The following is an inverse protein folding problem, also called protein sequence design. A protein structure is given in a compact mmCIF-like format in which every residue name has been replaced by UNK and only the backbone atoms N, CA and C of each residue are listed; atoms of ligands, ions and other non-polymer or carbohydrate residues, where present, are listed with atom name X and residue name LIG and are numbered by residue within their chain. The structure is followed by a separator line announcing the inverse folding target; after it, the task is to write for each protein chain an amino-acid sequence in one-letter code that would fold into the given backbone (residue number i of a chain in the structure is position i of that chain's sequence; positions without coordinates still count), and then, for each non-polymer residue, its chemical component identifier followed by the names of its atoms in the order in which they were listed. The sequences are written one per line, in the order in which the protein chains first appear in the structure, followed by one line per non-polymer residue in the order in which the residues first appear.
data_IF_668284707859
#
_entry.id   IF_668284707859
#
_cell.length_a   1.000
_cell.length_b   1.000
_cell.length_c   1.000
_cell.angle_alpha   90.00
_cell.angle_beta   90.00
_cell.angle_gamma   90.00
#
_symmetry.space_group_name_H-M   'P 1'
#
loop_
_entity.id
_entity.type
_entity.pdbx_description
1 polymer ?
#
# COMPACT_ATOMS: atom_id res chain seq x y z
N UNK A 1 -44.89 49.60 49.39
CA UNK A 1 -45.20 51.03 48.62
C UNK A 1 -45.65 50.62 47.34
N UNK A 2 -46.93 50.70 46.60
CA UNK A 2 -47.56 50.17 46.01
C UNK A 2 -47.18 51.33 44.23
N UNK A 3 -47.02 50.43 42.88
CA UNK A 3 -47.82 51.02 41.79
C UNK A 3 -47.59 49.63 41.13
N UNK A 4 -48.82 49.65 40.25
CA UNK A 4 -49.36 48.88 39.05
C UNK A 4 -49.64 49.78 38.35
N UNK A 5 -48.91 49.63 36.72
CA UNK A 5 -49.70 50.54 35.47
C UNK A 5 -49.84 49.60 34.36
N UNK A 6 -51.17 49.25 34.08
CA UNK A 6 -51.96 48.66 33.13
C UNK A 6 -51.16 49.40 31.81
N UNK A 7 -51.30 48.73 30.76
CA UNK A 7 -51.50 49.07 29.81
C UNK A 7 -51.68 48.27 27.84
N UNK A 8 -52.85 48.16 27.77
CA UNK A 8 -53.61 47.73 26.47
C UNK A 8 -52.71 47.40 25.26
N UNK A 9 -53.36 46.24 24.57
CA UNK A 9 -53.38 45.51 23.59
C UNK A 9 -53.66 46.29 22.63
N UNK A 10 -53.03 45.92 21.40
CA UNK A 10 -53.58 46.53 20.22
C UNK A 10 -53.46 45.09 19.00
N UNK A 11 -54.69 44.79 18.67
CA UNK A 11 -54.66 43.81 17.93
C UNK A 11 -54.56 44.10 16.11
N UNK A 12 -53.74 44.32 14.98
CA UNK A 12 -53.65 44.71 13.87
C UNK A 12 -53.91 43.15 13.45
N UNK A 13 -54.82 43.15 12.66
CA UNK A 13 -55.26 42.09 11.97
C UNK A 13 -54.87 41.98 10.35
N UNK A 14 -53.67 41.71 9.79
CA UNK A 14 -53.41 41.58 8.19
C UNK A 14 -53.93 41.18 7.37
N UNK A 15 -55.27 41.06 6.86
CA UNK A 15 -55.63 40.47 5.56
C UNK A 15 -54.45 40.34 4.20
N UNK A 16 -54.03 39.18 3.71
CA UNK A 16 -53.29 39.03 3.24
C UNK A 16 -54.15 38.08 1.86
N UNK A 17 -54.62 38.32 1.01
CA UNK A 17 -55.43 38.19 -0.51
C UNK A 17 -54.15 37.14 -1.20
N UNK A 18 -55.07 35.51 -1.09
CA UNK A 18 -53.99 34.96 -1.75
C UNK A 18 -54.35 35.32 -3.30
N UNK A 19 -53.50 35.39 -4.04
CA UNK A 19 -53.60 35.38 -5.85
C UNK A 19 -52.77 34.47 -5.89
N UNK A 20 -53.72 33.09 -6.84
CA UNK A 20 -53.12 31.99 -7.43
C UNK A 20 -52.83 31.69 -8.43
N UNK A 21 -51.59 32.31 -9.34
CA UNK A 21 -51.21 32.78 -10.38
C UNK A 21 -50.50 31.17 -10.76
N UNK A 22 -51.02 30.31 -11.23
CA UNK A 22 -50.87 28.90 -11.86
C UNK A 22 -49.48 29.08 -13.00
N UNK A 23 -48.59 28.87 -12.35
CA UNK A 23 -47.01 28.59 -13.58
C UNK A 23 -47.52 26.85 -13.96
N UNK A 24 -47.29 26.39 -14.86
CA UNK A 24 -47.18 25.32 -15.37
C UNK A 24 -45.26 25.46 -15.60
N UNK A 25 -44.76 24.73 -14.50
CA UNK A 25 -43.34 24.38 -15.01
C UNK A 25 -43.10 23.20 -15.42
N UNK A 26 -42.99 23.52 -16.82
CA UNK A 26 -42.38 22.24 -17.62
C UNK A 26 -41.03 21.62 -16.98
N UNK A 27 -41.29 20.47 -16.48
CA UNK A 27 -39.65 19.99 -15.64
C UNK A 27 -39.01 19.58 -17.00
N UNK A 28 -38.33 20.23 -17.08
CA UNK A 28 -36.82 19.30 -18.70
C UNK A 28 -35.83 18.39 -17.22
N UNK A 29 -36.64 17.61 -16.88
CA UNK A 29 -35.90 16.40 -16.19
C UNK A 29 -34.72 15.73 -17.32
N UNK A 30 -33.56 16.96 -17.11
CA UNK A 30 -32.40 16.66 -17.95
C UNK A 30 -31.57 15.67 -17.29
N UNK A 31 -31.77 14.30 -17.28
CA UNK A 31 -30.77 13.57 -16.55
C UNK A 31 -29.56 13.45 -16.92
N UNK A 32 -29.02 14.02 -15.71
CA UNK A 32 -27.84 14.41 -15.34
C UNK A 32 -27.08 13.38 -15.73
N UNK A 33 -26.78 12.19 -16.78
CA UNK A 33 -25.87 11.44 -17.43
C UNK A 33 -24.80 11.56 -15.88
N UNK A 34 -24.64 10.58 -15.00
CA UNK A 34 -23.60 10.21 -14.18
C UNK A 34 -22.14 9.96 -15.34
N UNK A 35 -21.52 10.56 -15.65
CA UNK A 35 -20.13 9.99 -16.03
C UNK A 35 -19.94 9.70 -15.49
N UNK A 36 -20.07 8.07 -15.38
CA UNK A 36 -19.35 7.07 -13.95
C UNK A 36 -17.75 7.78 -14.86
N UNK A 37 -16.77 7.53 -13.26
CA UNK A 37 -15.21 8.14 -13.59
C UNK A 37 -14.42 7.30 -14.46
N UNK A 38 -13.80 7.67 -15.68
CA UNK A 38 -13.54 6.82 -16.61
C UNK A 38 -12.82 5.56 -16.02
N UNK A 39 -12.83 4.40 -16.01
CA UNK A 39 -12.63 2.51 -15.62
C UNK A 39 -11.06 2.68 -15.55
N UNK A 40 -10.57 2.71 -14.43
CA UNK A 40 -9.11 3.05 -14.12
C UNK A 40 -8.96 1.43 -14.80
N UNK A 41 -7.59 1.28 -15.67
CA UNK A 41 -7.32 0.32 -16.84
C UNK A 41 -6.13 -0.22 -15.83
N UNK A 42 -6.00 0.18 -14.44
CA UNK A 42 -4.82 -0.65 -13.33
C UNK A 42 -5.83 -0.81 -12.45
N UNK A 43 -4.76 -1.45 -11.31
CA UNK A 43 -4.74 -1.70 -9.63
C UNK A 43 -5.18 -0.32 -9.36
N UNK A 44 -6.95 0.14 -8.60
CA UNK A 44 -7.15 1.07 -7.87
C UNK A 44 -7.49 1.08 -7.02
N UNK A 45 -7.71 1.62 -5.60
CA UNK A 45 -8.20 1.55 -4.50
C UNK A 45 -9.59 2.23 -4.67
N UNK A 46 -10.46 1.11 -3.66
CA UNK A 46 -11.98 1.96 -3.57
C UNK A 46 -12.15 1.78 -2.21
N UNK A 47 -13.20 2.46 -1.72
CA UNK A 47 -13.35 1.88 0.21
C UNK A 47 -12.75 1.51 0.75
N UNK A 48 -11.10 1.94 1.14
CA UNK A 48 -10.17 1.25 1.48
C UNK A 48 -9.90 -0.06 1.09
N UNK A 49 -10.29 -0.56 -0.07
CA UNK A 49 -10.12 -1.77 -0.35
C UNK A 49 -9.14 -1.66 -1.86
N UNK A 50 -8.47 -2.40 -2.39
CA UNK A 50 -7.57 -2.81 -3.12
C UNK A 50 -7.86 -3.42 -4.60
N UNK A 51 -8.35 -3.16 -5.70
CA UNK A 51 -8.96 -3.34 -6.24
C UNK A 51 -8.10 -4.07 -7.98
N UNK A 52 -8.24 -5.29 -9.00
CA UNK A 52 -7.52 -5.46 -10.11
C UNK A 52 -8.20 -4.90 -10.78
N UNK A 53 -7.43 -4.60 -12.21
CA UNK A 53 -7.71 -3.90 -13.34
C UNK A 53 -9.00 -4.24 -14.00
N UNK A 54 -9.98 -5.25 -13.55
CA UNK A 54 -10.96 -5.93 -13.83
C UNK A 54 -12.20 -5.60 -12.77
N UNK A 55 -11.82 -4.19 -12.02
CA UNK A 55 -12.59 -4.05 -11.12
C UNK A 55 -12.82 -5.43 -9.76
N UNK A 56 -12.40 -6.21 -9.75
CA UNK A 56 -12.25 -6.93 -8.64
C UNK A 56 -11.78 -7.11 -7.82
N UNK A 57 -11.93 -7.04 -6.64
CA UNK A 57 -11.07 -6.84 -4.89
C UNK A 57 -9.75 -8.10 -5.35
N UNK A 58 -8.83 -7.35 -4.72
CA UNK A 58 -7.23 -8.11 -5.00
C UNK A 58 -6.89 -8.06 -3.37
N UNK A 59 -6.74 -9.16 -2.98
CA UNK A 59 -5.93 -9.26 -1.47
C UNK A 59 -4.65 -10.00 -1.81
N UNK A 60 -3.29 -9.55 -1.38
CA UNK A 60 -1.83 -9.70 -1.92
C UNK A 60 -1.69 -10.68 -1.08
N UNK A 61 -1.29 -11.92 -1.63
CA UNK A 61 -0.65 -12.33 -0.60
C UNK A 61 0.75 -13.58 -1.25
N UNK A 62 1.92 -13.12 -0.43
CA UNK A 62 3.18 -13.04 -1.24
C UNK A 62 4.56 -12.95 -0.59
N UNK A 63 5.65 -12.54 -0.95
CA UNK A 63 6.75 -12.41 -0.10
C UNK A 63 8.04 -11.47 -0.52
N UNK A 64 8.52 -10.85 -0.47
CA UNK A 64 9.87 -10.28 -0.70
C UNK A 64 11.03 -10.73 -1.06
N UNK A 65 11.57 -10.13 -1.89
CA UNK A 65 12.84 -10.85 -2.72
C UNK A 65 13.70 -9.74 -2.88
N UNK A 66 15.22 -9.55 -2.15
CA UNK A 66 15.94 -8.50 -2.86
C UNK A 66 16.76 -8.61 -4.40
N UNK A 67 16.25 -8.15 -5.20
CA UNK A 67 16.53 -8.30 -7.35
C UNK A 67 17.64 -7.53 -7.04
N UNK A 68 18.04 -6.52 -6.30
CA UNK A 68 19.16 -5.55 -6.31
C UNK A 68 20.26 -6.69 -6.05
N UNK A 69 19.96 -7.50 -5.25
CA UNK A 69 21.46 -8.16 -4.44
C UNK A 69 21.51 -9.46 -5.34
N UNK A 70 20.16 -9.92 -5.83
CA UNK A 70 20.46 -11.70 -6.41
C UNK A 70 19.87 -11.61 -7.61
N UNK A 71 19.84 -10.71 -8.70
CA UNK A 71 19.50 -10.71 -9.67
C UNK A 71 19.09 -11.88 -10.60
N UNK A 72 20.27 -12.22 -10.65
CA UNK A 72 20.25 -13.50 -11.39
C UNK A 72 19.28 -15.15 -10.40
N UNK A 73 18.96 -14.39 -9.49
CA UNK A 73 17.78 -15.79 -8.94
C UNK A 73 16.40 -15.45 -8.94
N UNK A 74 16.03 -13.91 -9.49
CA UNK A 74 14.92 -13.51 -9.17
C UNK A 74 13.68 -14.14 -10.62
N UNK A 75 14.33 -14.99 -11.70
CA UNK A 75 13.34 -15.27 -12.95
C UNK A 75 13.18 -17.02 -12.08
N UNK A 76 13.97 -17.61 -11.01
CA UNK A 76 13.73 -18.89 -10.71
C UNK A 76 12.87 -18.69 -9.52
N UNK A 77 13.09 -17.38 -8.10
CA UNK A 77 12.24 -17.40 -7.70
C UNK A 77 10.66 -17.38 -7.60
N UNK A 78 10.89 -15.92 -8.66
CA UNK A 78 9.13 -15.90 -9.38
C UNK A 78 8.41 -17.32 -9.91
N UNK A 79 9.58 -18.07 -10.41
CA UNK A 79 9.05 -19.49 -10.79
C UNK A 79 8.46 -20.19 -9.87
N UNK A 80 8.90 -20.36 -8.36
CA UNK A 80 8.75 -21.17 -7.50
C UNK A 80 8.01 -20.46 -6.29
N UNK A 81 7.77 -19.24 -6.14
CA UNK A 81 6.94 -18.52 -5.10
C UNK A 81 5.41 -18.67 -5.78
N UNK A 82 5.84 -18.58 -7.61
CA UNK A 82 3.93 -18.91 -8.05
C UNK A 82 3.58 -20.10 -7.81
N UNK A 83 4.76 -21.53 -8.06
CA UNK A 83 4.68 -22.38 -7.92
C UNK A 83 3.61 -23.38 -6.52
N UNK A 84 4.27 -22.23 -5.49
CA UNK A 84 3.64 -22.31 -3.95
C UNK A 84 2.28 -21.58 -3.51
N UNK A 85 2.04 -20.66 -4.63
CA UNK A 85 0.48 -20.22 -4.41
C UNK A 85 0.51 -18.48 -4.82
N UNK A 86 1.58 -17.94 -4.13
CA UNK A 86 1.19 -16.46 -4.10
C UNK A 86 1.18 -16.15 -5.37
N UNK A 87 0.05 -14.74 -5.16
CA UNK A 87 -0.21 -13.73 -6.12
C UNK A 87 0.37 -12.42 -6.43
N UNK A 88 1.36 -12.26 -5.48
CA UNK A 88 2.01 -11.13 -5.55
C UNK A 88 3.57 -11.54 -5.01
N UNK A 89 4.56 -10.53 -5.41
CA UNK A 89 5.90 -10.77 -5.01
C UNK A 89 6.25 -8.55 -5.03
N UNK A 90 7.21 -9.10 -3.53
CA UNK A 90 8.02 -7.17 -3.68
C UNK A 90 9.13 -7.31 -3.96
N UNK A 91 9.89 -6.95 -5.23
CA UNK A 91 10.87 -6.80 -5.79
C UNK A 91 11.86 -5.45 -5.49
N UNK A 92 12.58 -5.62 -4.36
CA UNK A 92 13.55 -4.51 -4.02
C UNK A 92 14.66 -4.13 -5.58
N UNK A 93 14.48 -3.29 -5.73
CA UNK A 93 15.54 -2.51 -6.56
C UNK A 93 16.49 -1.58 -5.97
N UNK A 94 17.72 -1.15 -7.16
CA UNK A 94 18.60 0.09 -6.39
C UNK A 94 18.91 0.79 -7.39
N UNK A 95 18.91 2.10 -7.31
CA UNK A 95 19.04 3.87 -7.79
C UNK A 95 20.24 3.45 -8.37
N UNK A 96 21.28 2.24 -7.47
CA UNK A 96 22.64 2.83 -8.24
C UNK A 96 23.88 2.98 -6.60
N UNK A 97 23.18 3.10 -5.49
CA UNK A 97 23.74 3.29 -4.39
C UNK A 97 24.50 2.44 -3.99
N UNK A 98 23.42 1.53 -3.37
CA UNK A 98 23.80 0.12 -2.66
C UNK A 98 24.45 -0.78 -3.50
N UNK A 99 23.14 -0.73 -4.57
CA UNK A 99 23.94 -2.18 -5.51
C UNK A 99 24.00 -1.47 -7.08
N UNK A 100 23.95 -2.69 -7.72
CA UNK A 100 24.18 -1.84 -9.15
C UNK A 100 23.00 -1.46 -9.75
N UNK A 101 22.63 -0.79 -10.14
CA UNK A 101 21.33 0.01 -10.66
C UNK A 101 20.85 -0.68 -11.63
N UNK A 102 19.51 -0.84 -11.05
CA UNK A 102 18.08 -1.49 -12.42
C UNK A 102 17.86 -0.26 -12.92
N UNK A 103 18.03 -0.45 -14.32
CA UNK A 103 17.85 0.09 -15.18
C UNK A 103 16.35 -0.04 -15.92
N UNK A 104 15.68 1.15 -17.27
CA UNK A 104 14.86 0.94 -17.50
C UNK A 104 14.54 -0.79 -18.17
N UNK A 105 15.49 -1.04 -18.74
CA UNK A 105 15.71 -2.53 -19.65
C UNK A 105 15.22 -3.59 -18.71
N UNK A 106 16.25 -3.73 -17.06
CA UNK A 106 16.61 -4.39 -16.34
C UNK A 106 14.77 -4.44 -15.37
N UNK A 107 14.32 -3.05 -14.90
CA UNK A 107 12.82 -3.48 -14.82
C UNK A 107 11.67 -3.66 -15.53
N UNK A 108 11.95 -3.67 -16.83
CA UNK A 108 11.26 -4.24 -18.16
C UNK A 108 10.68 -5.50 -17.69
N UNK A 109 11.98 -6.30 -17.62
CA UNK A 109 12.39 -7.63 -17.37
C UNK A 109 11.62 -7.99 -16.47
N UNK A 110 12.00 -7.54 -15.33
CA UNK A 110 11.35 -8.13 -14.04
C UNK A 110 9.86 -7.89 -14.41
N UNK A 111 9.65 -7.32 -14.59
CA UNK A 111 8.18 -6.71 -15.29
C UNK A 111 7.39 -7.95 -16.25
N UNK A 112 8.11 -8.24 -16.95
CA UNK A 112 8.12 -9.50 -18.06
C UNK A 112 8.14 -10.75 -17.48
N UNK A 113 9.08 -10.93 -16.26
CA UNK A 113 8.80 -12.47 -15.23
C UNK A 113 7.75 -12.24 -14.47
N UNK A 114 7.35 -11.20 -13.96
CA UNK A 114 6.22 -11.25 -12.96
C UNK A 114 5.22 -12.08 -13.57
N UNK A 115 4.91 -10.85 -14.87
CA UNK A 115 3.60 -11.55 -15.70
C UNK A 115 3.63 -12.53 -16.38
N UNK A 116 4.59 -13.21 -16.61
CA UNK A 116 4.72 -14.54 -17.25
C UNK A 116 4.21 -15.70 -16.42
N UNK A 117 4.55 -15.26 -14.64
CA UNK A 117 4.40 -15.91 -13.65
C UNK A 117 2.71 -15.68 -13.04
N UNK A 118 2.32 -15.08 -13.88
CA UNK A 118 1.04 -14.49 -13.54
C UNK A 118 0.82 -14.30 -11.38
N UNK A 119 1.88 -13.28 -11.36
CA UNK A 119 2.14 -12.31 -10.73
C UNK A 119 2.26 -10.98 -10.19
N UNK A 120 1.18 -10.17 -9.67
CA UNK A 120 1.48 -8.83 -9.39
C UNK A 120 2.45 -8.35 -9.08
N UNK A 121 3.72 -7.34 -8.92
CA UNK A 121 5.18 -6.57 -9.14
C UNK A 121 4.47 -5.64 -8.06
N UNK A 122 5.36 -5.89 -7.25
CA UNK A 122 5.08 -4.58 -6.19
C UNK A 122 6.45 -4.41 -6.32
N UNK A 123 6.95 -2.85 -7.10
CA UNK A 123 8.23 -2.71 -7.18
C UNK A 123 8.63 -1.66 -6.07
N UNK A 124 10.02 -1.94 -5.28
CA UNK A 124 10.53 -0.89 -4.43
C UNK A 124 11.85 -0.60 -4.16
N UNK A 125 12.03 0.80 -3.92
CA UNK A 125 13.64 1.04 -4.44
C UNK A 125 14.20 1.12 -2.58
N UNK A 126 15.11 0.08 -2.63
CA UNK A 126 16.03 -0.40 -1.29
C UNK A 126 16.93 0.87 -0.67
N UNK A 127 17.24 1.56 -1.53
CA UNK A 127 18.62 2.53 -1.42
C UNK A 127 17.73 3.38 -0.31
N UNK A 128 16.94 3.71 0.10
CA UNK A 128 15.96 4.74 1.12
C UNK A 128 16.87 4.26 2.18
N UNK A 129 16.55 2.60 2.49
CA UNK A 129 16.42 2.11 3.91
C UNK A 129 17.11 2.67 5.01
N UNK A 130 16.58 3.01 6.10
CA UNK A 130 17.21 3.65 7.11
C UNK A 130 17.66 4.97 7.06
N UNK A 131 17.03 5.46 6.25
CA UNK A 131 17.53 7.18 5.34
C UNK A 131 17.52 8.50 7.30
N UNK A 132 18.29 8.62 7.60
CA UNK A 132 19.00 9.99 8.62
C UNK A 132 19.53 8.94 9.71
N UNK A 133 19.90 7.57 9.20
CA UNK A 133 20.58 6.68 10.37
C UNK A 133 21.91 6.27 9.22
N UNK A 134 21.55 5.79 8.51
CA UNK A 134 22.28 4.70 7.24
C UNK A 134 23.20 6.25 6.63
N UNK A 135 24.42 6.15 6.32
CA UNK A 135 25.48 7.19 5.37
C UNK A 135 25.02 6.97 4.21
N UNK A 136 25.06 5.78 3.54
CA UNK A 136 24.74 5.43 2.38
C UNK A 136 23.16 5.49 1.91
N UNK A 137 22.23 5.97 2.61
CA UNK A 137 20.64 5.52 2.52
C UNK A 137 20.29 7.07 1.91
N UNK A 138 19.23 6.95 1.03
CA UNK A 138 19.28 8.18 0.17
C UNK A 138 17.46 8.49 0.51
N UNK A 139 17.11 9.80 0.28
CA UNK A 139 16.08 10.54 1.00
C UNK A 139 15.16 9.99 -0.21
N UNK A 140 13.92 9.63 0.58
CA UNK A 140 12.89 9.80 -0.85
C UNK A 140 12.90 9.93 -2.09
N UNK A 141 13.08 11.57 -1.89
CA UNK A 141 12.95 12.49 -2.98
C UNK A 141 13.75 12.27 -3.98
N UNK A 142 15.13 11.58 -3.82
CA UNK A 142 16.03 10.64 -4.63
C UNK A 142 15.22 8.99 -5.12
N UNK A 143 14.63 8.16 -4.62
CA UNK A 143 14.07 7.68 -5.14
C UNK A 143 12.95 7.83 -6.30
N UNK A 144 11.88 8.89 -5.97
CA UNK A 144 11.33 9.73 -6.64
C UNK A 144 11.70 9.68 -7.84
N UNK A 145 12.87 10.89 -7.76
CA UNK A 145 13.87 10.54 -9.17
C UNK A 145 14.33 10.02 -9.93
N UNK A 146 14.46 8.36 -9.14
CA UNK A 146 14.72 7.06 -9.81
C UNK A 146 13.46 7.05 -10.70
N UNK A 147 12.18 6.72 -10.32
CA UNK A 147 10.90 6.03 -10.92
C UNK A 147 10.69 7.16 -12.20
N UNK A 148 11.17 8.26 -11.68
CA UNK A 148 10.52 9.15 -12.89
C UNK A 148 11.73 8.96 -14.19
N UNK A 149 13.04 8.39 -14.30
CA UNK A 149 14.07 8.24 -14.87
C UNK A 149 13.35 7.08 -15.60
N UNK A 150 12.98 6.08 -14.91
CA UNK A 150 12.84 4.90 -15.84
C UNK A 150 11.01 4.61 -16.07
N UNK A 151 10.06 5.89 -15.88
CA UNK A 151 8.87 5.34 -16.13
C UNK A 151 8.54 5.03 -17.84
N UNK A 152 9.31 4.87 -18.52
CA UNK A 152 8.92 4.25 -19.93
C UNK A 152 8.66 2.55 -19.59
N UNK A 153 9.79 2.37 -18.51
CA UNK A 153 9.31 0.76 -17.80
C UNK A 153 8.26 0.42 -17.63
N UNK A 154 7.47 1.18 -17.09
CA UNK A 154 6.46 1.43 -16.16
C UNK A 154 4.67 1.58 -16.96
N UNK A 155 5.18 3.21 -17.67
CA UNK A 155 3.85 3.38 -18.45
C UNK A 155 2.92 2.34 -19.31
N UNK A 156 1.83 1.82 -19.04
CA UNK A 156 1.07 0.78 -19.10
C UNK A 156 1.15 -0.82 -18.67
N UNK A 157 1.80 -0.28 -17.68
CA UNK A 157 1.84 -1.75 -16.77
C UNK A 157 0.88 -1.69 -15.30
N UNK A 158 0.27 -0.38 -15.02
CA UNK A 158 -0.75 -0.39 -14.35
C UNK A 158 -1.46 -1.49 -13.76
N UNK A 159 -1.84 -2.59 -14.47
CA UNK A 159 -2.50 -3.78 -14.23
C UNK A 159 -2.14 -4.87 -13.45
N UNK A 160 -0.05 -4.79 -13.83
CA UNK A 160 0.46 -5.84 -13.15
C UNK A 160 1.31 -5.50 -12.16
N UNK A 161 1.31 -4.03 -11.82
CA UNK A 161 2.52 -3.31 -11.19
C UNK A 161 1.84 -2.01 -10.21
N UNK A 162 2.24 -2.22 -8.91
CA UNK A 162 2.18 -1.32 -7.73
C UNK A 162 4.00 -0.66 -7.32
N UNK A 163 3.56 0.35 -7.36
CA UNK A 163 4.66 1.58 -7.07
C UNK A 163 5.28 1.61 -5.43
N UNK A 164 6.04 0.51 -5.04
CA UNK A 164 6.05 1.16 -3.53
C UNK A 164 7.40 2.18 -3.31
N UNK A 165 7.18 3.40 -3.45
CA UNK A 165 7.88 4.69 -3.56
C UNK A 165 9.22 4.29 -3.13
N UNK A 166 9.50 4.09 -2.07
CA UNK A 166 10.70 4.02 -1.01
C UNK A 166 10.57 3.33 0.50
N UNK A 167 11.65 1.88 0.27
CA UNK A 167 11.61 1.73 1.29
C UNK A 167 11.95 1.78 2.66
N UNK A 168 11.58 1.83 4.06
CA UNK A 168 11.64 1.96 4.99
C UNK A 168 12.04 3.83 5.50
N UNK A 169 12.18 4.41 4.47
CA UNK A 169 12.30 5.44 4.82
C UNK A 169 11.85 6.40 6.11
N UNK A 170 13.24 7.34 6.14
CA UNK A 170 12.43 8.15 7.73
C UNK A 170 13.09 7.77 8.91
N UNK A 171 14.02 7.34 9.51
CA UNK A 171 14.55 7.32 10.55
C UNK A 171 14.73 7.96 11.47
N UNK A 172 14.52 8.12 12.85
CA UNK A 172 15.11 9.22 13.85
C UNK A 172 14.44 10.31 13.79
N UNK A 173 14.76 11.30 14.13
CA UNK A 173 13.95 12.72 13.83
C UNK A 173 13.02 13.03 12.35
N UNK A 174 13.78 12.13 11.50
CA UNK A 174 12.91 12.75 10.24
C UNK A 174 11.78 12.08 9.90
N UNK A 175 11.56 11.08 10.62
CA UNK A 175 9.96 10.73 10.54
C UNK A 175 8.97 11.61 10.76
N UNK A 176 9.25 13.30 11.12
CA UNK A 176 8.16 14.39 11.06
C UNK A 176 8.12 14.99 10.39
N UNK A 177 8.95 14.99 8.82
CA UNK A 177 8.74 15.28 7.47
C UNK A 177 7.86 14.45 6.23
N UNK A 178 7.85 12.97 7.14
CA UNK A 178 7.47 11.90 6.49
C UNK A 178 6.00 12.37 5.56
N UNK A 179 5.04 13.04 5.94
CA UNK A 179 3.85 13.67 5.70
C UNK A 179 3.61 14.47 4.70
N UNK A 180 4.71 15.82 4.59
CA UNK A 180 4.86 16.65 3.64
C UNK A 180 5.83 16.08 2.24
N UNK A 181 6.89 15.39 2.57
CA UNK A 181 7.17 14.85 2.10
C UNK A 181 7.05 13.75 0.91
N UNK A 182 5.95 12.82 1.78
CA UNK A 182 5.56 12.15 0.82
C UNK A 182 3.96 12.37 -0.14
N UNK A 183 3.26 13.89 0.56
CA UNK A 183 2.81 14.09 -0.46
C UNK A 183 2.90 14.96 -1.39
N UNK A 184 4.36 15.44 -1.31
CA UNK A 184 5.35 15.79 -2.55
C UNK A 184 5.60 15.15 -3.58
N UNK A 185 6.11 13.87 -3.00
CA UNK A 185 6.51 12.30 -3.77
C UNK A 185 5.46 11.68 -4.98
N UNK A 186 4.02 11.47 -3.84
CA UNK A 186 2.79 11.38 -4.35
C UNK A 186 2.47 12.17 -5.92
N UNK A 187 2.69 13.85 -5.68
CA UNK A 187 2.15 14.98 -6.52
C UNK A 187 3.34 14.57 -7.54
N UNK A 188 4.88 14.13 -7.54
CA UNK A 188 5.82 14.62 -8.58
C UNK A 188 5.37 13.64 -9.45
N UNK A 189 5.07 12.13 -8.88
CA UNK A 189 5.23 11.03 -9.69
C UNK A 189 3.61 11.22 -10.32
N UNK A 190 2.83 11.37 -9.43
CA UNK A 190 1.36 11.81 -10.77
C UNK A 190 1.86 13.05 -11.67
N UNK A 191 2.39 13.63 -11.42
CA UNK A 191 3.07 14.91 -12.64
C UNK A 191 3.69 14.39 -13.69
N UNK A 192 4.48 13.32 -13.50
CA UNK A 192 5.11 12.29 -14.62
C UNK A 192 4.85 11.61 -15.44
N UNK A 193 3.06 11.23 -15.14
CA UNK A 193 2.80 10.20 -15.50
C UNK A 193 2.41 9.10 -15.17
N UNK A 194 2.78 9.02 -13.75
CA UNK A 194 2.50 7.18 -13.28
C UNK A 194 1.34 7.26 -13.04
N UNK A 195 0.54 6.68 -13.77
CA UNK A 195 -0.74 6.32 -12.68
C UNK A 195 -0.92 4.79 -11.97
N UNK A 196 -0.15 4.67 -11.38
CA UNK A 196 0.09 3.03 -10.95
C UNK A 196 -0.63 3.33 -9.72
N UNK A 197 -0.99 2.20 -8.88
CA UNK A 197 -1.18 2.47 -7.56
C UNK A 197 -0.09 2.53 -6.53
N UNK A 198 0.26 3.98 -6.06
CA UNK A 198 1.65 3.73 -5.29
C UNK A 198 1.84 3.53 -3.93
N UNK A 199 2.30 2.93 -3.36
CA UNK A 199 2.18 2.44 -1.96
C UNK A 199 3.31 3.04 -1.15
N UNK A 200 3.43 3.63 -0.03
CA UNK A 200 4.25 4.16 0.71
C UNK A 200 4.42 3.89 1.88
N UNK A 201 5.75 3.68 2.44
CA UNK A 201 5.95 3.15 3.66
C UNK A 201 5.97 4.13 4.44
N UNK A 202 5.66 3.28 5.81
CA UNK A 202 5.48 4.03 7.13
C UNK A 202 7.25 4.51 7.89
N UNK A 203 7.32 5.70 8.42
CA UNK A 203 8.68 5.87 8.97
C UNK A 203 8.64 4.97 9.70
N UNK A 204 10.36 5.02 10.53
CA UNK A 204 10.44 4.52 11.67
C UNK A 204 11.27 2.99 11.14
N UNK A 205 11.22 2.66 10.24
CA UNK A 205 12.00 1.49 9.89
C UNK A 205 10.93 1.09 9.58
N UNK A 206 9.99 1.34 8.76
CA UNK A 206 8.58 0.54 8.03
C UNK A 206 7.24 0.62 9.10
N UNK A 207 7.52 0.54 10.62
CA UNK A 207 7.27 0.23 11.85
C UNK A 207 6.32 1.35 12.19
N UNK A 208 6.32 2.59 12.20
CA UNK A 208 5.53 3.58 12.66
C UNK A 208 5.72 3.36 14.02
N UNK A 209 6.52 3.65 14.95
CA UNK A 209 7.05 3.49 15.95
C UNK A 209 6.20 4.76 16.69
N UNK A 210 6.57 6.69 15.63
CA UNK A 210 5.81 7.24 16.50
C UNK A 210 4.45 7.54 15.76
N UNK A 211 3.80 6.65 15.38
CA UNK A 211 2.59 6.70 14.75
C UNK A 211 2.17 7.75 13.58
N UNK A 212 3.62 8.46 13.08
CA UNK A 212 3.15 9.17 11.80
C UNK A 212 2.40 8.81 11.20
N UNK A 213 2.81 8.13 10.03
CA UNK A 213 1.89 7.35 9.13
C UNK A 213 0.16 7.01 9.69
N UNK A 214 0.13 6.48 11.00
CA UNK A 214 -1.17 6.00 11.04
C UNK A 214 -2.06 7.58 11.51
N UNK A 215 -1.38 9.09 12.05
CA UNK A 215 -2.04 9.70 12.13
C UNK A 215 -2.33 10.83 11.18
N UNK A 216 -1.17 10.61 10.37
CA UNK A 216 -1.52 11.42 8.82
C UNK A 216 -1.77 10.92 7.98
N UNK A 217 -2.08 9.46 7.36
CA UNK A 217 -2.78 8.76 6.17
C UNK A 217 -3.70 8.92 5.95
N UNK A 218 -4.86 10.13 6.22
CA UNK A 218 -5.93 10.57 5.76
C UNK A 218 -5.46 12.17 4.83
N UNK A 219 -4.84 12.44 5.39
CA UNK A 219 -3.91 13.96 4.84
C UNK A 219 -3.60 13.50 3.35
N UNK A 220 -2.38 12.12 3.52
CA UNK A 220 -1.48 11.96 2.39
C UNK A 220 -2.70 11.65 1.20
N UNK A 221 -3.09 10.45 2.05
CA UNK A 221 -4.56 9.74 0.73
C UNK A 221 -5.30 10.92 0.18
N UNK A 222 -5.64 11.77 0.92
CA UNK A 222 -6.65 13.40 0.41
C UNK A 222 -5.61 13.55 -0.61
N UNK A 223 -4.46 13.82 -0.36
CA UNK A 223 -3.31 14.85 -1.42
C UNK A 223 -2.82 14.04 -2.69
N UNK A 224 -3.00 12.72 -2.79
CA UNK A 224 -3.23 12.09 -4.13
C UNK A 224 -4.59 12.57 -5.08
N UNK A 225 -4.24 13.21 -6.18
CA UNK A 225 -5.70 13.65 -7.11
C UNK A 225 -6.73 12.69 -7.58
N UNK A 226 -5.55 10.97 -7.72
CA UNK A 226 -6.14 9.95 -8.35
C UNK A 226 -6.50 8.94 -7.13
N UNK A 227 -6.48 9.14 -5.58
CA UNK A 227 -6.98 8.73 -4.42
C UNK A 227 -6.30 7.09 -4.92
N UNK A 228 -5.37 6.81 -5.05
CA UNK A 228 -4.88 6.13 -5.67
C UNK A 228 -3.51 5.31 -4.67
N UNK A 229 -3.41 5.48 -3.34
CA UNK A 229 -2.28 5.14 -2.96
C UNK A 229 -2.62 4.05 -1.48
N UNK A 230 -2.28 3.04 -1.65
CA UNK A 230 -1.91 2.31 -0.46
C UNK A 230 -0.80 2.83 0.51
N UNK A 231 -1.15 2.47 2.03
CA UNK A 231 -0.35 2.40 3.13
C UNK A 231 -0.06 0.87 3.15
N UNK A 232 1.67 0.92 3.88
CA UNK A 232 2.53 -0.02 4.02
C UNK A 232 3.38 -0.20 5.46
N UNK A 233 2.56 -1.19 5.55
CA UNK A 233 3.59 -0.89 6.99
C UNK A 233 4.46 -2.27 7.48
N UNK A 234 5.68 -2.50 8.04
CA UNK A 234 6.42 -3.36 8.42
C UNK A 234 6.18 -3.99 9.60
N UNK A 235 5.66 -5.03 9.75
CA UNK A 235 5.53 -5.41 11.40
C UNK A 235 6.49 -6.45 11.39
N UNK A 236 7.38 -5.73 12.34
CA UNK A 236 8.46 -6.50 13.22
C UNK A 236 8.34 -6.65 14.85
N UNK A 237 9.66 -6.67 15.71
CA UNK A 237 10.01 -6.19 17.06
C UNK A 237 8.25 -5.30 17.50
N UNK A 238 8.16 -4.08 17.05
CA UNK A 238 6.82 -3.44 17.28
C UNK A 238 5.78 -4.19 17.31
N UNK A 239 5.66 -5.04 16.97
CA UNK A 239 4.37 -5.86 17.24
C UNK A 239 4.12 -7.79 17.36
N UNK A 240 4.82 -7.64 18.39
CA UNK A 240 5.08 -8.80 19.18
C UNK A 240 3.65 -9.27 20.08
N UNK A 241 2.37 -8.91 19.86
CA UNK A 241 1.50 -9.00 20.49
C UNK A 241 0.60 -8.68 19.49
N UNK A 242 -1.08 -9.69 19.36
CA UNK A 242 -2.07 -9.51 18.91
C UNK A 242 -3.12 -8.08 19.18
N UNK A 243 -2.34 -7.42 20.52
CA UNK A 243 -3.45 -6.41 20.31
C UNK A 243 -2.97 -4.98 19.71
N UNK A 244 -1.59 -5.52 19.59
CA UNK A 244 -0.33 -4.42 18.61
C UNK A 244 -1.39 -4.38 17.71
N UNK A 245 -1.10 -5.31 16.72
CA UNK A 245 -1.65 -5.59 15.10
C UNK A 245 -2.84 -5.19 14.72
N UNK A 246 -3.84 -5.92 15.75
CA UNK A 246 -5.15 -5.48 15.94
C UNK A 246 -5.26 -4.01 16.06
N UNK A 247 -5.35 -2.89 17.01
CA UNK A 247 -5.16 -2.11 17.40
C UNK A 247 -4.18 -1.17 15.64
N UNK A 248 -3.48 -1.63 15.34
CA UNK A 248 -2.29 -0.41 14.29
C UNK A 248 -3.70 -0.83 13.34
N UNK A 249 -3.58 -2.13 12.71
CA UNK A 249 -4.64 -1.99 11.22
C UNK A 249 -5.76 -1.57 11.35
N UNK A 250 -6.74 -1.61 13.13
CA UNK A 250 -8.20 -1.65 13.10
C UNK A 250 -8.02 0.20 13.00
N UNK A 251 -6.93 0.78 13.19
CA UNK A 251 -7.29 2.33 12.47
C UNK A 251 -7.26 2.28 11.40
N UNK A 252 -6.56 1.90 10.39
CA UNK A 252 -6.92 2.04 8.74
C UNK A 252 -7.91 1.67 8.27
N UNK A 253 -8.49 0.47 8.77
CA UNK A 253 -9.93 0.00 8.31
C UNK A 253 -10.91 0.91 9.03
N UNK A 254 -11.28 1.34 10.30
CA UNK A 254 -12.09 2.24 10.66
C UNK A 254 -11.68 3.61 9.91
N UNK A 255 -10.99 3.88 9.47
CA UNK A 255 -10.85 5.25 8.98
C UNK A 255 -10.88 5.22 7.05
N UNK A 256 -11.07 4.00 7.10
CA UNK A 256 -11.86 3.78 5.57
C UNK A 256 -10.64 3.56 4.26
N UNK A 257 -9.28 3.37 5.03
CA UNK A 257 -7.97 3.56 4.45
C UNK A 257 -6.96 2.63 3.92
N UNK A 258 -6.87 2.18 2.77
CA UNK A 258 -6.45 0.64 2.55
C UNK A 258 -4.85 0.75 2.98
N UNK A 259 -4.50 -0.22 3.85
CA UNK A 259 -2.97 -0.69 3.96
C UNK A 259 -2.83 -1.97 4.12
N UNK A 260 -1.32 -2.07 3.39
CA UNK A 260 -0.99 -3.99 3.39
C UNK A 260 0.30 -3.82 4.34
N UNK A 261 0.67 -4.87 4.76
CA UNK A 261 1.83 -5.52 5.30
C UNK A 261 2.72 -5.90 4.81
N UNK A 262 3.37 -5.31 4.33
CA UNK A 262 4.42 -5.22 3.30
C UNK A 262 5.53 -6.62 3.28
N UNK A 263 6.18 -6.44 4.73
CA UNK A 263 6.99 -6.80 5.73
C UNK A 263 6.95 -7.58 7.25
N UNK A 264 6.60 -8.45 7.24
CA UNK A 264 7.25 -9.43 8.38
C UNK A 264 7.50 -10.56 8.66
N UNK A 265 8.18 -11.15 9.93
CA UNK A 265 8.55 -12.47 9.89
C UNK A 265 8.31 -12.72 10.85
N UNK A 266 8.73 -14.00 11.67
CA UNK A 266 8.20 -14.33 13.34
C UNK A 266 9.26 -14.23 14.17
N UNK A 267 10.48 -13.58 13.98
CA UNK A 267 11.23 -12.51 14.63
C UNK A 267 11.89 -11.96 13.98
N UNK A 268 12.73 -10.68 14.71
CA UNK A 268 13.28 -9.97 14.46
C UNK A 268 14.44 -9.41 15.00
N UNK A 269 15.95 -8.46 14.79
CA UNK A 269 17.15 -8.15 16.13
C UNK A 269 16.13 -7.13 16.83
N UNK A 270 14.95 -6.99 16.82
CA UNK A 270 14.70 -5.87 17.93
C UNK A 270 13.33 -6.43 18.67
N UNK A 271 13.15 -7.63 18.52
CA UNK A 271 12.35 -8.84 19.17
C UNK A 271 11.64 -9.86 18.17
N UNK A 272 10.51 -10.09 19.31
CA UNK A 272 9.94 -11.20 18.77
C UNK A 272 9.08 -10.88 17.39
N UNK A 273 8.08 -11.41 17.27
CA UNK A 273 6.90 -10.70 16.05
C UNK A 273 5.76 -11.73 16.52
N UNK A 274 4.19 -11.36 16.58
CA UNK A 274 3.28 -11.97 16.28
C UNK A 274 2.69 -12.27 15.14
N UNK A 275 3.57 -13.10 14.22
CA UNK A 275 3.15 -13.38 12.97
C UNK A 275 1.42 -14.22 13.08
N UNK A 276 1.30 -14.83 13.85
CA UNK A 276 0.47 -15.39 13.94
C UNK A 276 -1.12 -14.79 13.53
N UNK A 277 -1.19 -13.83 15.22
CA UNK A 277 -2.11 -11.97 14.65
C UNK A 277 -2.06 -11.86 13.55
N UNK A 278 -0.35 -11.56 12.76
CA UNK A 278 -0.72 -10.73 11.55
C UNK A 278 -1.38 -11.37 10.43
N UNK A 279 -0.93 -12.58 10.62
CA UNK A 279 -1.44 -12.99 9.53
C UNK A 279 -2.97 -13.36 9.25
N UNK A 280 -4.00 -13.56 10.67
CA UNK A 280 -5.11 -14.44 11.26
C UNK A 280 -5.85 -12.66 10.98
N UNK A 281 -5.55 -11.33 11.69
CA UNK A 281 -6.13 -10.12 11.28
C UNK A 281 -6.18 -10.08 9.60
N UNK A 282 -5.04 -10.13 9.30
CA UNK A 282 -4.86 -9.75 7.69
C UNK A 282 -5.66 -10.77 6.84
N UNK A 283 -5.97 -11.53 7.50
CA UNK A 283 -7.44 -12.85 6.35
C UNK A 283 -8.85 -12.73 6.54
N UNK A 284 -8.89 -11.75 8.09
CA UNK A 284 -10.23 -11.72 8.61
C UNK A 284 -10.66 -10.32 7.94
N UNK A 285 -9.94 -9.24 7.79
CA UNK A 285 -10.01 -8.09 7.66
C UNK A 285 -9.63 -7.91 5.69
N UNK A 286 -9.42 -9.28 5.40
CA UNK A 286 -9.05 -8.80 3.80
C UNK A 286 -7.92 -7.52 3.21
N UNK A 287 -7.02 -7.70 4.44
CA UNK A 287 -5.37 -6.56 4.12
C UNK A 287 -4.83 -7.79 3.69
N UNK A 288 -3.84 -7.31 2.74
CA UNK A 288 -2.60 -8.03 2.52
C UNK A 288 -1.36 -8.52 2.98
N UNK A 289 -0.69 -9.46 2.54
CA UNK A 289 0.64 -9.37 3.20
C UNK A 289 1.60 -9.73 2.15
N UNK A 290 2.72 -9.74 3.19
CA UNK A 290 4.05 -10.09 2.03
C UNK A 290 5.16 -10.69 3.24
N UNK A 291 5.37 -11.46 3.57
CA UNK A 291 6.11 -12.01 4.14
C UNK A 291 7.72 -11.45 3.85
N UNK A 292 8.21 -11.45 4.90
CA UNK A 292 10.15 -11.43 4.53
C UNK A 292 10.90 -12.84 4.66
N UNK A 293 11.65 -13.34 4.18
CA UNK A 293 11.89 -12.73 2.63
C UNK A 293 12.22 -14.31 2.29
N UNK A 294 12.12 -14.43 0.71
CA UNK A 294 12.26 -15.42 -0.20
C UNK A 294 13.76 -15.98 0.52
N UNK A 295 14.25 -15.98 0.36
CA UNK A 295 16.06 -16.02 0.33
C UNK A 295 17.31 -15.51 0.19
N UNK A 296 18.13 -15.40 0.84
CA UNK A 296 19.67 -14.78 1.04
C UNK A 296 19.30 -13.73 1.94
N UNK A 297 18.96 -13.67 2.98
CA UNK A 297 19.45 -12.89 4.10
C UNK A 297 21.00 -13.37 4.58
N UNK A 298 21.12 -12.41 5.42
CA UNK A 298 22.72 -12.30 5.62
C UNK A 298 22.63 -12.03 7.29
N UNK A 299 23.67 -12.12 8.35
CA UNK A 299 23.98 -12.00 9.64
C UNK A 299 22.27 -12.25 10.39
N UNK A 300 22.35 -11.43 11.11
CA UNK A 300 21.23 -11.38 12.33
C UNK A 300 20.01 -11.70 11.73
N UNK A 301 19.88 -11.57 10.46
CA UNK A 301 18.34 -11.90 9.61
C UNK A 301 18.44 -12.93 8.89
N UNK A 302 19.45 -14.06 8.62
CA UNK A 302 19.53 -15.05 8.12
C UNK A 302 18.49 -16.05 8.54
N UNK A 303 17.96 -15.68 9.60
CA UNK A 303 17.12 -16.97 9.73
C UNK A 303 15.61 -17.14 9.44
N UNK A 304 15.52 -15.34 8.82
CA UNK A 304 14.17 -14.81 8.21
C UNK A 304 14.27 -15.65 6.48
N UNK A 305 15.30 -16.80 6.30
CA UNK A 305 15.56 -17.14 4.98
C UNK A 305 13.86 -18.02 4.72
N UNK A 306 12.62 -17.91 4.24
CA UNK A 306 11.70 -18.95 3.64
C UNK A 306 11.99 -20.17 2.91
N UNK A 307 13.39 -20.39 2.44
CA UNK A 307 13.89 -21.42 1.48
C UNK A 307 15.48 -21.39 1.96
N UNK A 308 16.06 -22.35 2.19
CA UNK A 308 17.50 -22.82 2.27
C UNK A 308 18.04 -22.48 0.76
N UNK A 309 19.32 -21.57 0.89
CA UNK A 309 19.82 -21.17 -0.48
C UNK A 309 19.23 -21.18 -1.69
N UNK A 310 17.95 -20.25 -1.53
CA UNK A 310 17.17 -20.20 -3.05
C UNK A 310 16.24 -21.48 -3.80
N UNK A 311 16.60 -22.55 -2.81
CA UNK A 311 16.15 -23.83 -3.28
C UNK A 311 14.63 -24.29 -2.54
N UNK A 312 13.72 -23.96 -3.54
CA UNK A 312 11.88 -24.15 -3.00
C UNK A 312 11.60 -25.80 -2.28
N UNK A 313 12.89 -26.89 -2.75
CA UNK A 313 12.52 -28.04 -2.19
C UNK A 313 12.42 -28.13 -0.72
N UNK A 314 13.26 -27.25 -0.03
CA UNK A 314 13.70 -26.99 1.32
C UNK A 314 13.53 -25.50 2.18
N UNK A 315 12.15 -25.80 2.33
CA UNK A 315 11.52 -24.94 3.28
C UNK A 315 11.99 -25.06 4.42
N UNK A 316 12.37 -23.74 4.97
CA UNK A 316 12.39 -23.76 6.48
C UNK A 316 11.30 -23.51 7.34
N UNK A 317 11.13 -23.79 8.81
CA UNK A 317 10.31 -23.64 9.66
C UNK A 317 9.02 -22.18 8.76
N UNK A 318 10.00 -20.81 8.75
CA UNK A 318 9.57 -20.09 8.50
C UNK A 318 8.28 -19.99 7.43
N UNK A 319 9.32 -20.55 6.17
CA UNK A 319 8.28 -21.22 4.89
C UNK A 319 7.42 -22.20 5.19
N UNK A 320 7.48 -22.92 5.70
CA UNK A 320 6.57 -23.38 6.02
C UNK A 320 5.27 -22.87 6.52
N UNK A 321 5.36 -22.29 7.36
CA UNK A 321 4.67 -21.49 8.57
C UNK A 321 3.82 -20.30 7.61
N UNK A 322 4.53 -19.42 6.43
CA UNK A 322 4.03 -18.86 5.29
C UNK A 322 3.11 -19.44 4.33
N UNK A 323 3.96 -20.15 4.15
CA UNK A 323 3.11 -20.99 2.91
C UNK A 323 1.78 -22.23 3.19
N UNK A 324 2.28 -22.80 4.30
CA UNK A 324 1.52 -23.80 4.36
C UNK A 324 0.65 -23.75 5.69
N UNK A 325 1.36 -22.95 6.28
CA UNK A 325 0.63 -22.84 7.94
C UNK A 325 -1.13 -21.95 8.00
N UNK A 326 -1.62 -22.07 9.19
CA UNK A 326 -2.66 -21.42 8.82
C UNK A 326 -3.40 -20.04 8.37
N UNK A 327 -3.66 -19.63 7.75
CA UNK A 327 -3.57 -18.32 6.68
C UNK A 327 -2.99 -18.45 6.06
N UNK A 328 -1.77 -19.30 5.42
CA UNK A 328 -1.04 -19.23 5.06
C UNK A 328 -1.30 -18.68 3.37
N UNK A 329 -0.17 -18.79 2.66
CA UNK A 329 -0.34 -18.34 1.81
C UNK A 329 -1.43 -19.50 0.40
N UNK A 330 -0.74 -20.62 0.05
CA UNK A 330 -1.62 -21.45 -0.53
C UNK A 330 -2.59 -21.42 0.12
N UNK A 331 -3.53 -21.35 0.56
CA UNK A 331 -5.08 -21.11 1.67
C UNK A 331 -5.87 -20.16 1.02
N UNK A 332 -5.10 -18.89 1.51
CA UNK A 332 -5.59 -17.64 1.23
C UNK A 332 -5.67 -17.00 -0.06
N UNK A 333 -4.72 -17.19 -0.81
CA UNK A 333 -4.55 -16.57 -1.93
C UNK A 333 -5.11 -16.61 -2.95
N UNK A 334 -5.55 -15.74 -4.17
CA UNK A 334 -6.59 -16.24 -5.33
C UNK A 334 -5.53 -14.79 -6.56
N UNK A 335 -5.70 -15.56 -7.51
CA UNK A 335 -4.80 -15.05 -8.48
C UNK A 335 -5.83 -13.67 -9.00
N UNK A 336 -5.12 -12.81 -9.49
CA UNK A 336 -5.48 -11.49 -10.07
C UNK A 336 -6.05 -11.73 -11.33
N UNK A 337 -7.38 -10.90 -11.39
CA UNK A 337 -8.34 -11.51 -12.85
C UNK A 337 -7.92 -11.08 -13.83
N UNK A 338 -7.11 -10.09 -13.87
CA UNK A 338 -6.22 -9.33 -15.05
C UNK A 338 -5.63 -10.66 -15.83
N UNK A 339 -5.10 -11.80 -14.98
CA UNK A 339 -4.73 -12.81 -16.11
C UNK A 339 -5.38 -13.77 -16.53
N UNK A 340 -6.65 -13.63 -16.08
CA UNK A 340 -8.24 -14.89 -16.43
C UNK A 340 -8.09 -13.80 -17.80
N UNK A 341 -8.81 -15.14 -18.71
CA UNK A 341 -9.10 -14.57 -20.20
C UNK A 341 -10.82 -14.03 -19.85
#
# INVERSE_FOLDING_TARGET
MRIAIAGTSFIAAVVVSIILVGQLQHSNGARQRSYGAPLRSGFHVNNGRLYDGNNNEFVMRGVGQSHATYPEKTAQMLSDVKAMGANTVRVELSTGVIAKRNDAADVAHVIALCRRNRLICVLVVDDTTGWGYRKEAIPQARAVDYWISIREALIGQEKYVVIDVANEPYVLDNFRTWPGDTMDSIRRLRRAGIHHTLMVDAPDWGQDLSFTMRDHAAGVFAADPERNTVFSVHMYGAFFRATNVHDYLGRFIRAGLPIVVTEFAYTHPDGDVDEDAIMSEAQAHRIGYLAWSWSGNTGDVSNLDMVSRFNAKSLTWWGERVFNGPNGIRQTSREATVYTP
#
